data_IF_756561085467
#
_entry.id   IF_756561085467
#
_cell.length_a   1.000
_cell.length_b   1.000
_cell.length_c   1.000
_cell.angle_alpha   90.00
_cell.angle_beta   90.00
_cell.angle_gamma   90.00
#
_symmetry.space_group_name_H-M   'P 1'
#
loop_
_entity.id
_entity.type
_entity.pdbx_description
1 polymer ?
#
# COMPACT_ATOMS: atom_id res chain seq x y z
N UNK A 1 3.36 12.88 -0.87
CA UNK A 1 2.94 11.82 -1.17
C UNK A 1 2.46 12.17 -2.83
N UNK A 2 3.21 11.70 -3.84
CA UNK A 2 2.65 12.26 -5.27
C UNK A 2 1.40 11.15 -5.60
N UNK A 3 0.45 12.09 -6.54
CA UNK A 3 -0.78 11.32 -7.12
C UNK A 3 -0.22 9.60 -7.76
N UNK A 4 -0.91 8.98 -7.37
CA UNK A 4 -0.63 8.22 -8.42
C UNK A 4 -1.24 7.73 -10.12
N UNK A 5 -1.79 9.00 -10.30
CA UNK A 5 -2.41 9.50 -11.33
C UNK A 5 -2.05 10.47 -11.66
N UNK A 6 -1.83 11.27 -12.98
CA UNK A 6 -2.07 12.65 -13.67
C UNK A 6 -2.72 13.06 -14.11
N UNK A 7 -3.17 14.08 -14.24
CA UNK A 7 -4.10 15.56 -14.67
C UNK A 7 -4.18 14.88 -16.39
N UNK A 8 -3.03 14.97 -17.02
CA UNK A 8 -3.47 14.04 -18.73
C UNK A 8 -3.67 12.50 -18.63
N UNK A 9 -3.51 12.09 -17.64
CA UNK A 9 -5.08 10.66 -17.25
C UNK A 9 -6.01 11.10 -17.51
N UNK A 10 -6.08 12.21 -16.87
CA UNK A 10 -8.01 12.04 -17.05
C UNK A 10 -8.34 12.71 -17.73
N UNK A 11 -7.42 14.07 -18.58
CA UNK A 11 -7.87 14.73 -19.73
C UNK A 11 -8.22 13.92 -21.07
N UNK A 12 -7.44 12.43 -21.02
CA UNK A 12 -6.97 11.53 -22.17
C UNK A 12 -8.68 10.57 -22.10
N UNK A 13 -9.12 10.38 -20.66
CA UNK A 13 -10.06 9.24 -20.60
C UNK A 13 -11.27 10.55 -20.35
N UNK A 14 -11.47 11.94 -20.34
CA UNK A 14 -12.62 12.44 -20.50
C UNK A 14 -12.82 13.35 -21.96
N UNK A 15 -11.44 12.55 -22.83
CA UNK A 15 -11.25 12.69 -24.08
C UNK A 15 -11.52 14.76 -25.13
N UNK A 16 -10.97 15.45 -23.76
CA UNK A 16 -10.43 16.28 -23.76
C UNK A 16 -10.25 17.47 -22.90
N UNK A 17 -9.26 18.44 -23.01
CA UNK A 17 -8.47 19.09 -21.87
C UNK A 17 -9.50 19.75 -20.80
N UNK A 18 -8.84 19.15 -19.66
CA UNK A 18 -9.78 20.34 -18.21
C UNK A 18 -9.41 21.62 -18.72
N UNK A 19 -10.65 22.06 -17.84
CA UNK A 19 -10.17 23.74 -17.89
C UNK A 19 -9.37 23.98 -16.51
N UNK A 20 -9.01 25.37 -16.53
CA UNK A 20 -8.22 25.50 -14.95
C UNK A 20 -8.75 25.15 -14.03
N UNK A 21 -10.05 25.59 -13.90
CA UNK A 21 -10.58 25.40 -12.48
C UNK A 21 -11.01 23.83 -12.34
N UNK A 22 -11.39 22.91 -13.51
CA UNK A 22 -10.97 21.51 -13.25
C UNK A 22 -9.89 20.79 -12.64
N UNK A 23 -8.73 21.79 -13.28
CA UNK A 23 -7.44 20.87 -13.28
C UNK A 23 -7.21 21.62 -11.67
N UNK A 24 -7.16 22.35 -11.00
CA UNK A 24 -6.68 22.50 -9.18
C UNK A 24 -7.62 21.89 -9.02
N UNK A 25 -8.72 21.61 -9.23
CA UNK A 25 -9.66 20.40 -8.41
C UNK A 25 -9.18 19.24 -8.60
N UNK A 26 -8.83 18.71 -9.61
CA UNK A 26 -8.78 17.46 -10.56
C UNK A 26 -7.17 16.64 -9.71
N UNK A 27 -6.54 18.12 -9.23
CA UNK A 27 -5.12 17.36 -8.52
C UNK A 27 -5.26 17.11 -7.38
N UNK A 28 -6.34 17.68 -6.05
CA UNK A 28 -6.56 16.98 -5.32
C UNK A 28 -7.79 16.19 -4.75
N UNK A 29 -8.21 15.73 -6.16
CA UNK A 29 -9.18 14.16 -6.35
C UNK A 29 -8.24 12.92 -6.45
N UNK A 30 -7.24 13.68 -7.80
CA UNK A 30 -6.20 12.30 -7.61
C UNK A 30 -5.54 12.11 -6.47
N UNK A 31 -5.13 13.38 -5.32
CA UNK A 31 -4.39 13.07 -4.16
C UNK A 31 -5.28 12.45 -3.17
N UNK A 32 -6.42 12.50 -3.65
CA UNK A 32 -7.46 11.87 -2.20
C UNK A 32 -7.99 10.13 -3.13
N UNK A 33 -8.04 10.16 -3.79
CA UNK A 33 -8.01 8.71 -4.57
C UNK A 33 -6.79 7.83 -4.61
N UNK A 34 -5.66 8.61 -4.76
CA UNK A 34 -4.55 7.51 -4.38
C UNK A 34 -4.29 7.46 -3.04
N UNK A 35 -4.36 8.11 -2.17
CA UNK A 35 -4.22 7.89 -0.80
C UNK A 35 -5.69 6.83 -0.34
N UNK A 36 -6.85 6.74 -0.69
CA UNK A 36 -7.36 5.81 -0.84
C UNK A 36 -7.25 4.16 -0.90
N UNK A 37 -6.41 4.35 -2.20
CA UNK A 37 -6.09 3.26 -2.95
C UNK A 37 -5.05 3.34 -1.87
N UNK A 38 -3.71 3.56 -1.87
CA UNK A 38 -2.83 3.03 -0.60
C UNK A 38 -3.09 2.52 0.59
N UNK A 39 -4.06 3.08 1.38
CA UNK A 39 -4.99 2.54 2.19
C UNK A 39 -5.07 1.30 2.46
N UNK A 40 -6.21 0.38 0.81
CA UNK A 40 -7.33 -0.21 0.99
C UNK A 40 -5.43 -1.27 0.47
N UNK A 41 -4.80 -0.94 -0.33
CA UNK A 41 -4.12 -2.01 -0.84
C UNK A 41 -2.69 -2.32 0.24
N UNK A 42 -2.54 -1.00 0.94
CA UNK A 42 -1.22 -1.30 2.17
C UNK A 42 -0.08 -1.02 0.76
N UNK A 43 0.03 -0.94 0.19
CA UNK A 43 1.34 -0.70 -1.05
C UNK A 43 1.31 0.97 -1.68
N UNK A 44 2.12 0.96 -1.59
CA UNK A 44 3.13 2.63 -1.51
C UNK A 44 3.03 2.63 -3.08
N UNK A 45 3.29 1.71 -4.16
CA UNK A 45 3.37 1.67 -5.61
C UNK A 45 4.50 2.73 -6.15
N UNK A 46 5.41 3.49 -5.37
CA UNK A 46 6.07 4.30 -5.87
C UNK A 46 7.56 4.00 -5.87
N UNK A 47 8.14 3.68 -6.35
CA UNK A 47 10.19 2.96 -5.85
C UNK A 47 10.34 3.85 -4.59
N UNK A 48 10.54 2.74 -3.85
CA UNK A 48 11.35 3.40 -2.67
C UNK A 48 12.31 2.69 -2.27
N UNK A 49 14.01 3.21 -2.42
CA UNK A 49 14.97 2.74 -2.05
C UNK A 49 15.40 2.81 -0.79
N UNK A 50 16.14 1.62 -0.01
CA UNK A 50 16.80 1.36 1.07
C UNK A 50 15.48 1.76 2.45
N UNK A 51 14.26 1.33 1.91
CA UNK A 51 13.34 1.64 3.41
C UNK A 51 13.81 0.31 4.66
N UNK A 52 13.64 1.00 5.58
CA UNK A 52 13.83 0.02 6.37
C UNK A 52 12.59 0.18 7.80
N UNK A 53 12.24 -1.71 7.57
CA UNK A 53 11.00 -1.83 8.26
C UNK A 53 11.59 -2.82 9.49
N UNK A 54 10.77 -3.04 10.77
CA UNK A 54 10.61 -3.99 11.66
C UNK A 54 9.80 -5.12 11.75
N UNK A 55 9.85 -6.08 11.24
CA UNK A 55 8.87 -7.24 11.07
C UNK A 55 9.34 -8.64 12.20
N UNK A 56 8.07 -9.37 12.25
CA UNK A 56 8.46 -10.58 13.25
C UNK A 56 8.27 -11.62 12.21
N UNK A 57 9.62 -12.39 12.41
CA UNK A 57 9.23 -13.91 11.60
C UNK A 57 8.03 -14.72 11.96
N UNK A 58 7.69 -15.56 11.10
CA UNK A 58 6.71 -16.50 11.19
C UNK A 58 7.22 -17.75 10.69
N UNK A 59 7.35 -18.83 11.36
CA UNK A 59 8.16 -20.03 11.20
C UNK A 59 9.27 -20.03 10.27
N UNK A 60 9.74 -19.19 10.95
CA UNK A 60 11.04 -18.56 9.93
C UNK A 60 11.28 -18.19 8.74
N UNK A 61 10.11 -17.49 8.48
CA UNK A 61 9.84 -16.24 7.14
C UNK A 61 9.38 -14.97 7.74
N UNK A 62 10.23 -13.95 6.89
CA UNK A 62 10.14 -12.63 7.43
C UNK A 62 9.18 -12.66 6.04
N UNK A 63 8.01 -11.80 5.86
CA UNK A 63 7.41 -11.36 4.80
C UNK A 63 7.38 -9.70 4.65
N UNK A 64 7.91 -9.37 3.10
CA UNK A 64 8.03 -7.85 3.14
C UNK A 64 6.45 -7.50 2.91
N UNK A 65 6.13 -6.25 3.28
CA UNK A 65 5.05 -5.93 3.14
C UNK A 65 4.75 -5.06 1.31
N UNK A 66 6.31 -4.46 1.09
CA UNK A 66 5.62 -3.53 -0.05
C UNK A 66 6.50 -4.09 -1.18
N UNK A 67 5.48 -4.40 -3.09
CA UNK A 67 6.15 -4.99 -3.30
C UNK A 67 6.04 -4.15 -4.70
N UNK A 68 6.69 -4.45 -5.73
CA UNK A 68 7.74 -5.53 -6.00
C UNK A 68 8.61 -5.19 -4.75
N UNK A 69 9.69 -6.15 -4.90
CA UNK A 69 10.70 -6.06 -4.03
C UNK A 69 12.05 -5.96 -4.83
N UNK A 70 12.58 -5.09 -4.88
CA UNK A 70 13.83 -5.54 -6.11
C UNK A 70 14.98 -5.50 -5.87
N UNK A 71 15.47 -5.30 -4.33
CA UNK A 71 16.94 -5.76 -3.51
C UNK A 71 16.64 -5.97 -1.73
N UNK A 72 17.02 -7.04 -1.15
CA UNK A 72 17.19 -6.65 0.44
C UNK A 72 18.24 -6.54 0.37
N UNK A 73 18.74 -5.29 1.21
CA UNK A 73 20.00 -5.02 1.87
C UNK A 73 20.84 -5.50 2.67
N UNK A 74 19.88 -5.75 3.85
CA UNK A 74 20.36 -6.04 5.09
C UNK A 74 19.07 -6.61 5.95
N UNK A 75 19.50 -7.99 6.51
CA UNK A 75 18.35 -8.31 8.10
C UNK A 75 19.30 -8.20 9.02
N UNK A 76 18.79 -7.52 9.93
CA UNK A 76 19.07 -7.43 11.46
C UNK A 76 18.25 -8.11 12.65
N UNK A 77 18.94 -9.06 13.72
CA UNK A 77 18.17 -9.67 13.93
C UNK A 77 17.99 -8.64 15.78
N UNK A 78 17.00 -8.28 15.82
CA UNK A 78 16.42 -7.13 17.22
C UNK A 78 16.62 -7.69 18.42
N UNK A 79 17.50 -7.50 19.15
CA UNK A 79 17.40 -7.96 20.56
C UNK A 79 16.66 -7.07 21.48
N UNK A 80 16.04 -8.33 22.24
CA UNK A 80 15.21 -7.63 23.34
C UNK A 80 15.60 -7.67 24.66
N UNK A 81 15.30 -6.97 25.74
CA UNK A 81 15.43 -6.71 26.90
C UNK A 81 16.85 -6.19 26.95
N UNK A 82 17.69 -5.53 26.29
CA UNK A 82 18.78 -4.52 26.04
C UNK A 82 19.74 -5.23 25.53
N UNK A 83 19.91 -6.23 24.92
CA UNK A 83 20.27 -7.14 24.08
C UNK A 83 20.63 -6.24 23.15
N UNK A 84 21.93 -6.61 22.42
CA UNK A 84 22.15 -5.98 21.03
C UNK A 84 21.81 -6.04 19.90
N UNK A 85 21.50 -5.29 18.70
CA UNK A 85 20.94 -5.82 17.26
C UNK A 85 21.92 -6.38 16.81
N UNK A 86 22.38 -7.66 16.24
CA UNK A 86 22.83 -9.12 15.35
C UNK A 86 22.20 -8.90 14.11
N UNK A 87 23.47 -8.80 13.31
CA UNK A 87 22.89 -9.27 11.58
C UNK A 87 22.91 -10.35 11.41
N UNK A 88 21.80 -10.64 11.08
CA UNK A 88 21.26 -12.22 10.61
C UNK A 88 22.43 -12.95 10.12
N UNK A 89 22.21 -14.09 9.90
CA UNK A 89 23.25 -15.14 9.15
C UNK A 89 22.69 -16.08 8.46
N UNK A 90 22.86 -16.54 7.33
CA UNK A 90 22.53 -17.35 6.72
C UNK A 90 20.67 -17.37 6.24
N UNK A 91 20.77 -15.90 6.42
CA UNK A 91 18.92 -15.84 5.36
C UNK A 91 19.45 -15.65 3.84
N UNK A 92 18.03 -16.01 3.14
CA UNK A 92 17.83 -16.04 1.98
C UNK A 92 16.68 -15.43 1.87
N UNK A 93 16.72 -14.43 0.92
CA UNK A 93 15.54 -14.00 -0.15
C UNK A 93 14.95 -14.63 -1.21
N UNK A 94 13.55 -15.18 -1.61
CA UNK A 94 13.01 -16.14 -2.83
C UNK A 94 13.07 -15.03 -3.63
N UNK A 95 13.75 -14.17 -3.91
CA UNK A 95 13.33 -12.76 -5.44
C UNK A 95 12.17 -12.59 -5.11
N UNK A 96 11.29 -12.52 -4.31
CA UNK A 96 9.79 -11.81 -4.30
C UNK A 96 9.68 -11.48 -3.16
N UNK A 97 8.76 -12.02 -1.82
CA UNK A 97 8.60 -11.28 -0.91
C UNK A 97 9.01 -11.82 0.42
N UNK A 98 9.37 -13.41 0.05
CA UNK A 98 9.88 -13.88 1.47
C UNK A 98 11.62 -13.98 1.35
N UNK A 99 11.77 -13.96 2.86
CA UNK A 99 13.02 -13.89 3.29
C UNK A 99 12.80 -14.91 4.65
N UNK A 100 13.39 -16.28 3.67
CA UNK A 100 13.98 -17.42 5.26
C UNK A 100 15.17 -16.70 5.99
N UNK A 101 14.74 -17.14 7.17
CA UNK A 101 15.87 -17.12 7.74
C UNK A 101 16.41 -17.97 9.03
N UNK A 102 17.45 -18.53 8.86
CA UNK A 102 17.92 -19.83 9.55
C UNK A 102 17.49 -20.41 10.57
N UNK A 103 16.68 -19.66 11.42
CA UNK A 103 16.13 -19.76 12.71
C UNK A 103 15.12 -21.42 12.54
N UNK A 104 14.92 -22.27 11.83
CA UNK A 104 14.57 -23.11 11.62
C UNK A 104 15.35 -24.76 10.93
N UNK A 105 16.60 -23.92 10.45
CA UNK A 105 17.35 -24.82 10.56
C UNK A 105 18.22 -24.69 11.71
N UNK A 106 18.06 -25.81 12.57
CA UNK A 106 19.07 -26.03 13.80
C UNK A 106 20.52 -26.11 13.67
N UNK A 107 21.14 -24.48 14.04
CA UNK A 107 22.75 -24.16 12.87
C UNK A 107 23.40 -24.94 13.69
N UNK A 108 24.02 -25.89 12.72
CA UNK A 108 25.51 -26.81 13.03
C UNK A 108 26.36 -25.71 13.24
N UNK A 109 26.73 -24.74 13.54
CA UNK A 109 27.85 -24.00 13.65
C UNK A 109 27.46 -22.99 14.58
N UNK A 110 26.34 -22.93 15.45
CA UNK A 110 26.71 -21.73 16.20
C UNK A 110 27.27 -22.81 17.92
N UNK A 111 28.11 -21.93 18.31
CA UNK A 111 29.16 -22.74 19.34
C UNK A 111 28.05 -22.88 20.36
N UNK A 112 28.44 -24.17 21.14
CA UNK A 112 27.19 -24.73 21.77
C UNK A 112 27.38 -23.37 23.09
N UNK A 113 27.79 -22.45 23.50
CA UNK A 113 27.37 -21.68 24.38
C UNK A 113 26.46 -21.07 24.22
N UNK A 114 25.50 -20.96 22.98
CA UNK A 114 24.35 -20.19 22.97
C UNK A 114 22.91 -20.90 23.07
N UNK A 115 22.94 -21.60 23.60
CA UNK A 115 21.60 -22.80 23.67
C UNK A 115 20.61 -22.53 24.47
N UNK A 116 21.16 -21.62 25.93
CA UNK A 116 20.37 -21.72 26.59
C UNK A 116 20.11 -20.22 27.81
N UNK A 117 20.34 -19.24 27.67
CA UNK A 117 20.06 -18.25 28.02
C UNK A 117 19.51 -16.76 27.34
N UNK A 118 20.14 -16.72 26.19
CA UNK A 118 19.27 -15.83 24.91
C UNK A 118 18.54 -16.42 23.90
N UNK A 119 17.77 -17.07 24.12
CA UNK A 119 16.39 -17.51 22.93
C UNK A 119 15.35 -16.15 23.49
N UNK A 120 15.26 -15.82 24.30
CA UNK A 120 14.19 -14.66 25.14
C UNK A 120 14.98 -13.35 24.55
N UNK A 121 16.36 -13.07 24.71
CA UNK A 121 16.52 -12.06 23.55
C UNK A 121 16.76 -11.72 22.53
N UNK A 122 16.30 -12.76 21.42
CA UNK A 122 16.06 -12.39 20.29
C UNK A 122 14.37 -13.34 19.52
N UNK A 123 13.79 -12.55 20.32
CA UNK A 123 11.90 -13.00 19.99
C UNK A 123 11.55 -13.27 18.28
N UNK A 124 12.23 -13.34 17.29
CA UNK A 124 12.14 -13.61 15.90
C UNK A 124 11.84 -12.51 15.35
N UNK A 125 12.27 -11.02 16.00
CA UNK A 125 11.90 -9.96 15.20
C UNK A 125 13.31 -9.22 14.30
N UNK A 126 13.33 -8.89 13.36
CA UNK A 126 13.91 -8.48 12.50
C UNK A 126 13.61 -6.78 12.03
N UNK A 127 15.49 -6.43 11.75
CA UNK A 127 14.90 -5.09 11.32
C UNK A 127 15.56 -5.36 9.71
N UNK A 128 14.48 -4.93 8.60
CA UNK A 128 14.95 -5.54 7.21
C UNK A 128 15.09 -3.91 6.47
N UNK A 129 16.64 -3.60 5.81
CA UNK A 129 16.53 -3.40 4.97
C UNK A 129 16.54 -3.42 3.63
N UNK A 130 15.51 -2.97 2.69
CA UNK A 130 15.05 -3.17 1.53
C UNK A 130 14.99 -1.91 0.34
N UNK A 131 15.09 -2.29 -1.00
CA UNK A 131 14.10 -1.71 -2.10
C UNK A 131 12.91 -1.93 -2.46
N UNK A 132 12.06 -1.54 -3.12
CA UNK A 132 10.65 -1.89 -3.39
C UNK A 132 10.11 -1.14 -4.49
N UNK A 133 9.00 -1.53 -4.75
CA UNK A 133 8.02 -0.45 -5.71
C UNK A 133 8.85 -0.58 -7.38
N UNK A 134 7.37 -0.25 -8.05
CA UNK A 134 8.09 -0.20 -9.40
C UNK A 134 8.26 0.92 -9.94
N UNK A 135 9.15 1.38 -10.75
CA UNK A 135 9.47 2.73 -11.60
C UNK A 135 8.65 3.57 -12.26
N UNK A 136 7.44 2.86 -12.90
CA UNK A 136 6.19 3.42 -12.89
C UNK A 136 5.17 2.87 -12.25
N UNK A 137 3.94 3.56 -12.12
CA UNK A 137 2.89 3.43 -11.19
C UNK A 137 2.27 2.08 -11.99
N UNK A 138 1.56 1.20 -11.92
CA UNK A 138 1.14 -0.25 -12.53
C UNK A 138 -0.05 0.74 -13.22
N UNK A 139 -0.22 0.59 -14.85
CA UNK A 139 -1.54 1.04 -15.51
C UNK A 139 -3.58 0.67 -15.00
N UNK A 140 -3.50 -0.65 -13.86
CA UNK A 140 -4.19 -0.72 -13.55
C UNK A 140 -4.82 0.38 -12.43
N UNK A 141 -3.31 0.41 -11.49
CA UNK A 141 -3.84 1.08 -10.34
C UNK A 141 -3.89 2.67 -11.28
N UNK A 142 -3.51 3.00 -11.81
CA UNK A 142 -3.29 4.34 -12.70
C UNK A 142 -5.29 4.79 -13.44
N UNK A 143 -5.42 3.66 -13.66
CA UNK A 143 -6.89 3.14 -14.31
C UNK A 143 -7.99 3.44 -13.39
N UNK A 144 -7.61 2.77 -12.03
CA UNK A 144 -8.52 3.25 -10.91
C UNK A 144 -8.67 3.80 -10.27
N UNK A 145 -7.63 5.02 -10.14
CA UNK A 145 -7.68 6.50 -9.52
C UNK A 145 -7.76 7.33 -10.22
N UNK A 146 -7.96 7.07 -11.83
CA UNK A 146 -8.16 8.17 -12.32
C UNK A 146 -9.78 8.25 -12.84
N UNK A 147 -10.25 6.95 -12.73
CA UNK A 147 -11.89 6.33 -12.87
C UNK A 147 -12.77 7.44 -11.13
N UNK A 148 -11.69 6.80 -10.08
CA UNK A 148 -12.00 7.98 -9.29
C UNK A 148 -12.08 8.73 -8.93
N UNK A 149 -11.46 9.70 -9.24
CA UNK A 149 -11.29 10.94 -9.45
C UNK A 149 -12.13 11.30 -10.12
N UNK A 150 -11.87 10.86 -11.64
CA UNK A 150 -13.20 11.43 -12.58
C UNK A 150 -14.37 11.15 -12.36
N UNK A 151 -14.94 10.32 -11.53
CA UNK A 151 -16.12 10.02 -11.28
C UNK A 151 -16.90 11.03 -10.31
N UNK A 152 -15.65 11.79 -9.28
CA UNK A 152 -16.02 12.77 -8.98
C UNK A 152 -15.91 14.18 -9.77
N UNK A 153 -15.02 14.46 -10.40
CA UNK A 153 -15.04 15.46 -10.86
C UNK A 153 -16.21 16.00 -11.93
N UNK A 154 -17.21 14.91 -12.57
CA UNK A 154 -17.86 15.12 -13.75
C UNK A 154 -19.53 14.61 -12.93
N UNK A 155 -19.30 13.99 -11.11
CA UNK A 155 -20.75 14.91 -10.70
C UNK A 155 -21.04 15.92 -10.48
N UNK A 156 -22.60 16.36 -10.57
CA UNK A 156 -22.24 17.88 -10.78
C UNK A 156 -22.73 17.80 -9.03
N UNK A 157 -22.24 18.79 -8.69
CA UNK A 157 -22.01 19.39 -7.76
C UNK A 157 -23.61 19.89 -6.85
N UNK A 158 -24.55 19.00 -6.56
CA UNK A 158 -25.37 19.81 -6.27
C UNK A 158 -25.39 20.49 -4.70
N UNK A 159 -25.55 21.99 -4.90
CA UNK A 159 -25.42 22.97 -3.80
C UNK A 159 -26.61 22.41 -3.03
N UNK A 160 -26.78 22.21 -1.55
CA UNK A 160 -27.41 22.31 -0.64
C UNK A 160 -28.15 20.56 -0.46
N UNK A 161 -27.37 19.98 -0.28
CA UNK A 161 -28.25 18.13 -0.33
C UNK A 161 -29.47 18.10 -0.76
N UNK A 162 -29.36 18.14 -1.87
CA UNK A 162 -30.48 18.39 -2.81
C UNK A 162 -30.87 16.57 -3.37
N UNK A 163 -31.38 15.59 -2.54
CA UNK A 163 -31.48 14.26 -3.13
C UNK A 163 -32.60 13.77 -3.81
N UNK A 164 -33.38 15.13 -4.75
CA UNK A 164 -34.22 14.32 -5.78
C UNK A 164 -34.35 15.55 -6.41
N UNK A 165 -34.74 16.12 -7.69
CA UNK A 165 -35.54 17.17 -8.33
C UNK A 165 -36.63 16.69 -8.93
N UNK A 166 -38.20 17.07 -8.99
CA UNK A 166 -39.04 16.89 -9.56
C UNK A 166 -39.47 17.83 -10.52
N UNK A 167 -39.52 17.53 -11.86
CA UNK A 167 -39.26 18.50 -12.94
C UNK A 167 -40.81 18.05 -13.61
N UNK A 168 -42.25 18.64 -13.40
CA UNK A 168 -43.20 18.27 -14.07
C UNK A 168 -43.35 16.63 -13.53
N UNK A 169 -43.86 15.43 -15.06
CA UNK A 169 -44.20 14.42 -14.28
C UNK A 169 -42.77 13.08 -13.89
N UNK A 170 -41.39 14.19 -14.29
CA UNK A 170 -40.00 13.56 -14.17
C UNK A 170 -39.70 13.55 -12.76
N UNK A 171 -39.20 12.49 -12.08
CA UNK A 171 -38.31 12.51 -10.72
C UNK A 171 -37.64 12.24 -10.86
N UNK A 172 -36.19 12.72 -10.41
CA UNK A 172 -35.34 11.89 -10.62
C UNK A 172 -34.48 12.30 -8.75
N UNK A 173 -34.28 11.09 -8.37
CA UNK A 173 -33.46 10.55 -7.38
C UNK A 173 -32.10 10.55 -7.38
N UNK A 174 -30.97 11.10 -6.55
CA UNK A 174 -29.97 10.82 -6.57
C UNK A 174 -29.28 9.89 -4.91
N UNK A 175 -28.97 8.65 -5.33
CA UNK A 175 -28.85 7.95 -3.83
C UNK A 175 -27.67 9.25 -2.61
N UNK A 176 -28.33 9.56 -1.69
CA UNK A 176 -28.09 10.42 -0.71
C UNK A 176 -26.60 10.42 -0.29
N UNK A 177 -25.92 9.39 -0.51
CA UNK A 177 -24.80 8.62 -0.09
C UNK A 177 -23.42 9.78 -0.56
N UNK A 178 -23.49 10.82 -0.15
CA UNK A 178 -22.40 11.78 -0.44
C UNK A 178 -21.50 11.83 -1.77
N UNK A 179 -22.66 12.02 -2.52
CA UNK A 179 -22.91 12.53 -4.19
C UNK A 179 -22.03 14.00 -4.21
N UNK A 180 -21.20 13.88 -4.67
CA UNK A 180 -20.46 15.09 -5.19
C UNK A 180 -18.65 15.98 -4.76
N UNK A 181 -19.19 15.50 -3.66
CA UNK A 181 -17.58 16.17 -2.41
C UNK A 181 -16.40 15.22 -2.09
N UNK A 182 -16.93 14.54 -2.15
CA UNK A 182 -15.47 13.43 -1.53
C UNK A 182 -15.37 11.93 -2.55
N UNK A 183 -14.25 11.85 -2.98
CA UNK A 183 -13.59 10.71 -3.44
C UNK A 183 -14.24 9.38 -2.89
N UNK A 184 -14.62 8.45 -3.55
CA UNK A 184 -15.14 7.44 -3.16
C UNK A 184 -14.97 5.90 -4.20
N UNK A 185 -14.12 4.99 -3.49
CA UNK A 185 -13.91 3.43 -3.74
C UNK A 185 -15.09 2.35 -3.70
N UNK A 186 -15.34 1.88 -4.84
CA UNK A 186 -16.51 1.17 -4.91
C UNK A 186 -15.99 -0.45 -4.67
N UNK A 187 -17.06 -0.84 -4.98
CA UNK A 187 -16.74 -2.48 -4.79
C UNK A 187 -16.00 -3.08 -5.90
N UNK A 188 -16.28 -2.27 -7.29
CA UNK A 188 -16.04 -2.79 -8.64
C UNK A 188 -14.63 -2.35 -8.63
N UNK A 189 -14.07 -1.32 -8.42
CA UNK A 189 -12.44 -0.43 -7.47
C UNK A 189 -12.11 -1.41 -7.15
N UNK A 190 -12.60 -2.10 -5.84
CA UNK A 190 -11.87 -2.64 -5.17
C UNK A 190 -11.48 -4.55 -5.90
N UNK A 191 -12.25 -4.90 -6.23
CA UNK A 191 -12.34 -6.35 -7.56
C UNK A 191 -11.35 -6.16 -8.27
N UNK A 192 -11.22 -4.83 -9.61
CA UNK A 192 -10.12 -4.59 -9.82
C UNK A 192 -9.08 -4.56 -9.25
N UNK A 193 -8.43 -4.11 -8.01
CA UNK A 193 -7.05 -3.95 -7.51
C UNK A 193 -7.08 -5.65 -6.60
N UNK A 194 -8.16 -6.37 -6.43
CA UNK A 194 -7.92 -7.34 -5.91
C UNK A 194 -7.29 -8.18 -6.79
N UNK A 195 -8.22 -8.26 -8.46
CA UNK A 195 -7.41 -9.24 -9.49
C UNK A 195 -6.47 -8.96 -9.94
N UNK A 196 -6.24 -7.42 -9.69
CA UNK A 196 -4.41 -7.61 -10.24
C UNK A 196 -3.79 -7.91 -9.06
N UNK A 197 -3.81 -8.34 -7.81
CA UNK A 197 -3.00 -9.03 -7.32
C UNK A 197 -3.12 -7.94 -5.94
N UNK A 198 -3.27 -7.12 -5.69
CA UNK A 198 -2.85 -6.05 -4.78
C UNK A 198 -4.00 -5.99 -3.37
N UNK A 199 -4.76 -7.13 -3.40
CA UNK A 199 -5.21 -7.66 -2.32
C UNK A 199 -4.70 -7.61 -0.65
N UNK A 200 -5.14 -6.82 0.35
CA UNK A 200 -4.31 -6.85 1.54
C UNK A 200 -4.38 -8.54 2.20
N UNK A 201 -3.06 -8.18 2.15
CA UNK A 201 -3.18 -10.00 3.15
C UNK A 201 -3.60 -10.15 4.50
N UNK A 202 -4.27 -10.85 5.14
CA UNK A 202 -4.95 -10.71 6.50
C UNK A 202 -3.39 -10.80 7.40
N UNK A 203 -2.51 -10.60 8.34
CA UNK A 203 -2.18 -11.50 9.02
C UNK A 203 -0.37 -10.44 8.87
N UNK A 204 -0.61 -9.40 8.19
CA UNK A 204 1.06 -8.60 8.61
C UNK A 204 1.38 -7.84 9.45
N UNK A 205 1.44 -8.20 10.76
CA UNK A 205 1.59 -7.20 11.92
C UNK A 205 3.14 -6.61 11.67
N UNK A 206 2.76 -5.45 11.32
CA UNK A 206 3.72 -4.55 11.35
C UNK A 206 4.23 -4.38 12.71
N UNK A 207 5.43 -4.27 13.48
CA UNK A 207 5.47 -3.48 15.24
C UNK A 207 5.50 -1.94 14.63
N UNK A 208 4.58 -1.46 14.57
CA UNK A 208 4.84 0.52 15.02
C UNK A 208 5.32 0.09 16.19
N UNK A 209 6.97 1.33 15.73
CA UNK A 209 7.43 2.05 17.09
C UNK A 209 6.59 2.91 17.56
N UNK A 210 6.33 3.58 18.87
CA UNK A 210 5.61 4.34 19.26
C UNK A 210 7.18 5.57 19.45
#
# INVERSE_FOLDING_TARGET
MDPLASVTDLSDRLGRPLTPVEEARAQSLLSDASAKVRAYTKQAFTRTDNETVVLRAQQGEIRLPQKPVIAVAEVVAVGAGGAPDLPAVGWQWDGLDIIRTAADTPSINMPELWYDEDADAYPGTYRVMYSHGAAEVPADVVAVVARMALRTLTSPTVAGGVTGETIGPYSYRTDGSGVGTAVAMTDEDRRELDDAGYRPKVGMSMVRRR
#
